data_IF_372227773163
#
_entry.id   IF_372227773163
#
_cell.length_a   1.000
_cell.length_b   1.000
_cell.length_c   1.000
_cell.angle_alpha   90.00
_cell.angle_beta   90.00
_cell.angle_gamma   90.00
#
_symmetry.space_group_name_H-M   'P 1'
#
loop_
_entity.id
_entity.type
_entity.pdbx_description
1 polymer ?
#
# COMPACT_ATOMS: atom_id res chain seq x y z
N UNK A 1 -25.71 -4.27 -0.43
CA UNK A 1 -24.74 -5.11 1.08
C UNK A 1 -23.61 -3.92 0.95
N UNK A 2 -24.45 -3.31 2.49
CA UNK A 2 -23.47 -1.95 3.00
C UNK A 2 -22.18 -2.26 3.92
N UNK A 3 -22.10 -3.63 3.65
CA UNK A 3 -20.39 -4.05 5.15
C UNK A 3 -19.61 -4.77 4.62
N UNK A 4 -18.31 -4.36 5.04
CA UNK A 4 -17.02 -5.05 4.57
C UNK A 4 -16.70 -5.48 5.75
N UNK A 5 -16.22 -6.93 5.57
CA UNK A 5 -15.14 -7.39 6.83
C UNK A 5 -13.97 -6.99 6.33
N UNK A 6 -13.18 -6.25 7.75
CA UNK A 6 -11.84 -6.28 7.56
C UNK A 6 -10.97 -6.43 8.71
N UNK A 7 -9.57 -6.73 8.63
CA UNK A 7 -8.84 -7.17 9.23
C UNK A 7 -7.56 -6.38 9.73
N UNK A 8 -7.60 -5.84 10.94
CA UNK A 8 -5.64 -4.95 11.18
C UNK A 8 -4.89 -6.43 11.66
N UNK A 9 -3.83 -6.05 10.70
CA UNK A 9 -2.22 -6.87 12.03
C UNK A 9 -1.48 -5.84 12.54
N UNK A 10 -1.80 -6.43 13.97
CA UNK A 10 -0.59 -5.61 14.56
C UNK A 10 0.38 -6.08 15.74
N UNK A 11 1.74 -5.81 15.87
CA UNK A 11 2.02 -6.52 17.01
C UNK A 11 1.75 -5.95 18.37
N UNK A 12 0.86 -4.91 18.81
CA UNK A 12 -0.09 -4.57 19.52
C UNK A 12 -1.24 -5.28 19.98
N UNK A 13 -1.30 -5.86 21.29
CA UNK A 13 -2.78 -6.67 21.91
C UNK A 13 -3.83 -5.61 21.69
N UNK A 14 -3.77 -4.75 22.22
CA UNK A 14 -4.80 -3.70 22.22
C UNK A 14 -4.94 -2.30 20.93
N UNK A 15 -5.94 -2.29 20.12
CA UNK A 15 -5.67 -1.29 19.29
C UNK A 15 -6.95 -0.05 19.45
N UNK A 16 -6.78 0.63 19.54
CA UNK A 16 -8.07 1.93 19.98
C UNK A 16 -8.08 2.90 18.71
N UNK A 17 -8.51 2.41 17.54
CA UNK A 17 -8.73 3.29 16.02
C UNK A 17 -8.77 4.69 16.40
N UNK A 18 -8.49 6.05 16.10
CA UNK A 18 -8.07 6.87 16.46
C UNK A 18 -8.31 8.13 15.32
N UNK A 19 -9.24 8.81 15.14
CA UNK A 19 -9.17 9.75 13.99
C UNK A 19 -8.02 10.62 14.41
N UNK A 20 -7.63 11.35 13.10
CA UNK A 20 -5.87 12.05 13.39
C UNK A 20 -4.90 11.78 13.63
N UNK A 21 -5.05 10.27 14.33
CA UNK A 21 -3.34 9.59 14.59
C UNK A 21 -3.07 8.62 13.23
N UNK A 22 -1.81 8.00 13.48
CA UNK A 22 -1.17 7.33 12.35
C UNK A 22 0.08 8.36 12.05
N UNK A 23 0.97 7.52 10.98
CA UNK A 23 1.97 8.21 10.45
C UNK A 23 1.72 9.02 9.34
N UNK A 24 2.45 9.91 9.30
CA UNK A 24 2.17 10.98 8.16
C UNK A 24 2.89 10.40 6.86
N UNK A 25 3.95 9.34 7.08
CA UNK A 25 4.67 8.38 5.92
C UNK A 25 4.06 7.57 5.77
N UNK A 26 2.29 6.96 5.93
CA UNK A 26 1.97 5.78 5.83
C UNK A 26 1.70 6.39 4.33
N UNK A 27 0.62 4.76 3.26
CA UNK A 27 1.02 4.63 1.80
C UNK A 27 0.16 5.90 1.64
N UNK A 28 -1.01 6.06 2.21
CA UNK A 28 -1.89 7.17 2.62
C UNK A 28 -2.22 7.97 3.27
N UNK A 29 -0.95 8.32 4.00
CA UNK A 29 -1.36 9.56 4.85
C UNK A 29 -1.76 8.86 6.04
N UNK A 30 -1.75 9.95 7.08
CA UNK A 30 -2.89 9.87 8.45
C UNK A 30 -4.05 8.72 8.50
N UNK A 31 -4.32 7.64 8.99
CA UNK A 31 -5.43 7.29 9.13
C UNK A 31 -5.12 5.40 9.82
N UNK A 32 -6.26 4.79 9.64
CA UNK A 32 -6.39 3.35 10.25
C UNK A 32 -6.51 2.34 9.50
N UNK A 33 -5.34 1.74 9.19
CA UNK A 33 -4.94 0.93 8.09
C UNK A 33 -5.82 -0.70 8.44
N UNK A 34 -6.42 -1.08 7.26
CA UNK A 34 -6.78 -2.65 7.28
C UNK A 34 -6.86 -3.43 6.00
N UNK A 35 -7.40 -4.57 6.24
CA UNK A 35 -6.94 -5.34 4.55
C UNK A 35 -8.08 -6.53 4.97
N UNK A 36 -9.07 -7.15 3.75
CA UNK A 36 -10.15 -7.75 3.15
C UNK A 36 -9.50 -9.27 3.80
N UNK A 37 -8.09 -9.05 3.54
CA UNK A 37 -7.55 -10.66 3.38
C UNK A 37 -6.79 -11.16 4.85
N UNK A 38 -7.08 -12.10 5.92
CA UNK A 38 -7.07 -12.03 6.87
C UNK A 38 -5.76 -12.68 6.98
N UNK A 39 -4.82 -13.36 5.99
CA UNK A 39 -3.79 -14.22 5.82
C UNK A 39 -2.68 -13.10 5.84
N UNK A 40 -3.10 -11.89 4.84
CA UNK A 40 -2.11 -10.96 4.98
C UNK A 40 -2.30 -9.70 5.73
N UNK A 41 -3.30 -9.59 6.78
CA UNK A 41 -3.25 -9.27 8.14
C UNK A 41 -2.62 -10.18 9.17
N UNK A 42 -2.65 -11.66 9.16
CA UNK A 42 -1.77 -12.03 10.19
C UNK A 42 -0.03 -11.72 9.52
N UNK A 43 0.16 -12.04 8.14
CA UNK A 43 1.69 -11.60 8.04
C UNK A 43 2.15 -10.12 8.33
N UNK A 44 1.18 -9.15 8.35
CA UNK A 44 1.53 -7.40 8.61
C UNK A 44 1.59 -7.75 10.31
N UNK A 45 1.23 -8.68 11.05
CA UNK A 45 0.84 -8.50 12.47
C UNK A 45 2.69 -8.70 12.59
N UNK A 46 3.02 -9.64 12.18
CA UNK A 46 4.45 -9.89 12.57
C UNK A 46 5.83 -10.07 11.69
N UNK A 47 5.32 -9.02 10.63
CA UNK A 47 6.41 -8.62 9.48
C UNK A 47 7.88 -7.84 10.13
N UNK A 48 7.67 -7.21 11.21
CA UNK A 48 8.93 -7.00 12.38
C UNK A 48 10.04 -8.08 12.89
N UNK A 49 10.90 -8.15 12.44
CA UNK A 49 11.87 -9.14 13.04
C UNK A 49 12.24 -8.93 14.50
N UNK A 50 11.28 -9.09 15.32
CA UNK A 50 11.72 -8.84 16.99
C UNK A 50 11.02 -10.34 17.63
N UNK A 51 10.41 -11.15 16.69
CA UNK A 51 10.12 -12.58 17.46
C UNK A 51 9.12 -12.78 18.24
N UNK A 52 8.08 -11.60 18.23
CA UNK A 52 7.09 -11.29 19.11
C UNK A 52 6.04 -11.61 18.63
N UNK A 53 5.17 -12.86 18.58
CA UNK A 53 4.01 -12.68 18.26
C UNK A 53 3.47 -11.87 18.34
N UNK A 54 2.39 -11.80 17.11
CA UNK A 54 1.12 -10.52 16.55
C UNK A 54 -0.23 -10.76 17.01
N UNK A 55 -1.07 -9.83 16.54
CA UNK A 55 -2.28 -10.02 16.79
C UNK A 55 -3.17 -9.62 15.22
N UNK A 56 -4.47 -9.88 15.48
CA UNK A 56 -5.04 -9.93 13.97
C UNK A 56 -6.66 -9.59 14.74
N UNK A 57 -7.05 -8.24 14.59
CA UNK A 57 -8.68 -7.22 14.82
C UNK A 57 -8.85 -7.68 13.81
N UNK A 58 -10.52 -8.11 13.49
CA UNK A 58 -11.42 -7.79 12.44
C UNK A 58 -12.24 -7.03 13.27
N UNK A 59 -12.87 -6.37 11.86
CA UNK A 59 -13.48 -4.91 12.02
C UNK A 59 -14.67 -4.80 11.01
N UNK A 60 -15.83 -4.44 11.49
CA UNK A 60 -17.29 -4.46 10.49
C UNK A 60 -17.54 -2.75 9.64
N UNK A 61 -16.80 -2.43 8.46
CA UNK A 61 -16.90 -1.54 7.99
C UNK A 61 -18.45 -0.94 7.28
N UNK A 62 -19.38 -0.12 7.87
CA UNK A 62 -20.60 0.14 7.40
C UNK A 62 -19.98 1.56 6.48
N UNK A 63 -20.44 0.65 4.88
CA UNK A 63 -19.78 1.60 3.70
C UNK A 63 -21.14 2.73 3.49
N UNK A 64 -22.35 2.50 3.74
CA UNK A 64 -23.66 3.48 3.59
C UNK A 64 -23.01 4.95 3.30
N UNK A 65 -23.40 5.93 2.16
CA UNK A 65 -22.68 7.15 2.08
C UNK A 65 -21.49 7.60 2.75
N UNK A 66 -20.64 6.47 2.61
CA UNK A 66 -19.20 6.65 2.61
C UNK A 66 -18.57 6.90 0.98
N UNK A 67 -17.77 7.85 1.00
CA UNK A 67 -17.14 8.24 -0.58
C UNK A 67 -16.05 7.59 -0.54
N UNK A 68 -15.36 6.81 -1.00
CA UNK A 68 -14.56 5.75 -1.03
C UNK A 68 -13.58 5.70 -2.49
N UNK A 69 -12.56 5.90 -2.21
CA UNK A 69 -11.68 5.83 -3.54
C UNK A 69 -11.03 4.49 -3.81
N UNK A 70 -10.80 4.23 -5.09
CA UNK A 70 -10.27 3.16 -4.92
C UNK A 70 -9.38 3.16 -6.14
N UNK A 71 -8.05 3.27 -5.52
CA UNK A 71 -6.88 3.33 -6.68
C UNK A 71 -6.58 2.33 -7.91
N UNK A 72 -7.37 0.94 -7.38
CA UNK A 72 -7.40 -0.02 -8.80
C UNK A 72 -7.83 0.43 -9.62
N UNK A 73 -8.76 1.16 -9.85
CA UNK A 73 -9.94 2.24 -10.64
C UNK A 73 -9.28 3.16 -11.20
N UNK A 74 -8.23 3.79 -10.37
CA UNK A 74 -7.13 4.77 -11.04
C UNK A 74 -6.18 4.48 -11.98
N UNK A 75 -6.00 3.23 -11.70
CA UNK A 75 -4.03 2.52 -12.03
C UNK A 75 -3.22 3.15 -11.56
N UNK A 76 -2.50 2.56 -11.66
CA UNK A 76 -0.95 2.02 -11.40
C UNK A 76 -0.18 3.78 -11.84
N UNK A 77 -0.30 4.56 -12.30
CA UNK A 77 0.69 5.89 -12.39
C UNK A 77 -0.16 6.60 -11.10
N UNK A 78 -1.55 6.68 -10.91
CA UNK A 78 -2.38 7.96 -10.05
C UNK A 78 -2.30 7.22 -8.73
N UNK A 79 -2.40 5.59 -8.26
CA UNK A 79 -1.81 5.28 -7.11
C UNK A 79 -0.13 5.28 -6.82
N UNK A 80 0.90 5.42 -7.92
CA UNK A 80 2.30 5.63 -7.74
C UNK A 80 2.47 7.25 -7.12
N UNK A 81 1.62 8.07 -7.43
CA UNK A 81 1.84 9.74 -7.51
C UNK A 81 0.97 9.67 -6.21
N UNK A 82 0.15 9.06 -5.48
CA UNK A 82 -0.01 9.21 -4.32
C UNK A 82 0.95 8.75 -3.19
N UNK A 83 1.94 7.99 -3.63
CA UNK A 83 2.43 7.66 -2.72
C UNK A 83 3.52 7.90 -2.47
N UNK A 84 3.87 9.16 -4.02
CA UNK A 84 5.28 9.94 -3.82
C UNK A 84 4.51 11.44 -3.00
N UNK A 85 3.47 11.65 -2.76
CA UNK A 85 3.12 13.02 -1.85
C UNK A 85 3.70 12.75 -0.80
N UNK A 86 3.55 11.46 0.29
CA UNK A 86 4.16 11.25 1.50
C UNK A 86 5.02 10.35 1.46
N UNK A 87 6.05 10.16 0.41
CA UNK A 87 7.10 9.42 0.77
C UNK A 87 7.91 9.53 -0.77
N UNK A 88 9.49 10.28 -0.30
CA UNK A 88 9.95 10.12 -1.22
C UNK A 88 11.10 9.34 -2.31
N UNK A 89 10.93 9.06 -3.47
CA UNK A 89 11.08 7.22 -3.73
C UNK A 89 12.61 8.26 -3.95
N UNK A 90 13.33 9.12 -4.24
CA UNK A 90 14.54 9.50 -4.43
C UNK A 90 15.18 10.86 -3.62
N UNK A 91 15.73 11.47 -3.74
CA UNK A 91 16.60 13.25 -2.75
C UNK A 91 17.10 13.78 -4.28
N UNK A 92 17.30 12.96 -5.26
CA UNK A 92 17.87 13.73 -6.26
C UNK A 92 17.26 15.24 -6.90
N UNK A 93 17.57 16.38 -7.20
CA UNK A 93 17.37 17.28 -7.55
C UNK A 93 16.42 17.31 -9.13
N UNK A 94 17.24 16.43 -9.80
CA UNK A 94 16.16 15.65 -10.96
C UNK A 94 14.71 15.13 -10.49
N UNK A 95 15.08 14.22 -9.62
CA UNK A 95 13.57 13.48 -9.00
C UNK A 95 12.81 14.58 -8.28
N UNK A 96 13.56 15.59 -7.47
CA UNK A 96 12.27 16.55 -6.86
C UNK A 96 11.25 17.56 -8.13
N UNK A 97 12.25 17.65 -9.00
CA UNK A 97 11.29 18.68 -10.12
C UNK A 97 10.30 17.17 -10.86
N UNK A 98 10.62 16.57 -11.40
CA UNK A 98 9.76 15.44 -12.14
C UNK A 98 8.66 14.72 -11.25
N UNK A 99 8.90 14.50 -10.09
CA UNK A 99 7.97 14.00 -8.86
C UNK A 99 6.64 15.09 -9.05
N UNK A 100 7.02 16.36 -8.83
CA UNK A 100 6.51 17.53 -8.79
C UNK A 100 5.43 17.41 -9.88
N UNK A 101 5.60 17.33 -11.21
CA UNK A 101 5.17 16.99 -12.94
C UNK A 101 4.02 15.98 -12.62
N UNK A 102 4.86 14.65 -12.19
CA UNK A 102 4.53 13.66 -12.01
C UNK A 102 3.08 13.82 -11.23
N UNK A 103 3.48 14.34 -10.04
CA UNK A 103 1.98 14.30 -8.90
C UNK A 103 0.76 15.18 -9.76
N UNK A 104 1.59 16.45 -10.17
CA UNK A 104 0.49 17.36 -10.55
C UNK A 104 -0.58 16.79 -11.84
N UNK A 105 0.35 16.04 -12.74
CA UNK A 105 0.16 15.11 -14.33
C UNK A 105 -1.25 13.82 -13.86
N UNK A 106 -0.75 13.39 -12.92
CA UNK A 106 -1.66 11.40 -12.08
C UNK A 106 -2.47 11.81 -10.76
N UNK A 107 -2.15 12.95 -9.96
CA UNK A 107 -2.69 12.75 -8.74
C UNK A 107 -3.88 13.00 -8.62
N UNK A 108 -4.38 12.07 -7.89
CA UNK A 108 -6.13 12.46 -7.44
C UNK A 108 -6.14 13.32 -6.24
N UNK A 109 -6.97 14.01 -6.19
CA UNK A 109 -7.31 14.96 -4.72
C UNK A 109 -7.94 13.59 -3.50
N UNK A 110 -7.67 13.99 -2.94
CA UNK A 110 -7.82 12.51 -1.74
C UNK A 110 -8.39 13.31 -0.71
N UNK A 111 -8.80 14.28 -0.19
CA UNK A 111 -9.36 15.13 0.55
C UNK A 111 -10.90 15.22 0.78
N UNK A 112 -11.48 14.35 -0.10
CA UNK A 112 -12.70 14.41 0.13
C UNK A 112 -13.29 12.79 0.54
N UNK A 113 -12.31 12.08 0.44
CA UNK A 113 -13.23 10.32 0.53
C UNK A 113 -12.70 10.48 2.01
N UNK A 114 -13.69 9.52 2.51
CA UNK A 114 -14.11 9.04 4.10
C UNK A 114 -12.91 7.91 4.25
N UNK A 115 -12.92 6.53 2.70
CA UNK A 115 -11.72 5.51 2.88
C UNK A 115 -11.26 5.69 1.85
N UNK A 116 -10.14 5.44 1.80
CA UNK A 116 -8.71 5.05 0.23
C UNK A 116 -8.32 3.72 0.46
N UNK A 117 -9.01 3.29 -0.68
CA UNK A 117 -8.65 1.71 -0.69
C UNK A 117 -7.73 1.49 -2.16
N UNK A 118 -6.85 0.52 -1.99
CA UNK A 118 -5.72 0.31 -3.02
C UNK A 118 -4.49 -0.84 -2.34
N UNK A 119 -4.03 -0.78 -3.17
CA UNK A 119 -2.00 -1.75 -2.91
C UNK A 119 -1.32 -1.21 -2.06
N UNK A 120 -1.20 -1.92 -1.38
CA UNK A 120 0.08 -2.04 0.28
C UNK A 120 1.92 -1.65 -0.65
N UNK A 121 2.49 -0.59 -0.25
CA UNK A 121 3.55 -0.42 -0.48
C UNK A 121 4.50 -0.97 0.39
N UNK A 122 5.44 -2.26 0.41
CA UNK A 122 6.04 -2.62 0.90
C UNK A 122 7.52 -2.57 0.40
N UNK A 123 8.70 -3.27 0.78
CA UNK A 123 10.43 -2.41 0.72
C UNK A 123 10.43 -3.04 -0.98
N UNK A 124 9.97 -4.21 -1.18
CA UNK A 124 10.23 -4.66 -2.81
C UNK A 124 9.43 -3.32 -3.36
N UNK A 125 7.78 -2.87 -3.01
CA UNK A 125 7.84 -1.87 -3.89
C UNK A 125 8.31 -0.70 -3.88
N UNK A 126 9.00 -0.24 -3.26
CA UNK A 126 9.72 0.98 -2.94
C UNK A 126 11.31 0.82 -3.81
N UNK A 127 11.69 -0.42 -4.13
CA UNK A 127 12.88 -0.48 -5.09
C UNK A 127 12.17 -0.46 -6.35
N UNK A 128 10.52 -1.08 -6.68
CA UNK A 128 10.01 -0.68 -8.31
C UNK A 128 9.82 0.77 -8.08
N UNK A 129 9.36 1.60 -7.39
CA UNK A 129 9.05 3.06 -7.92
C UNK A 129 10.76 3.94 -7.76
N UNK A 130 11.33 3.47 -7.00
CA UNK A 130 12.93 4.29 -7.18
C UNK A 130 13.66 3.98 -8.34
N UNK A 131 13.55 2.65 -8.64
CA UNK A 131 13.96 1.68 -10.10
C UNK A 131 13.06 3.03 -11.32
N UNK A 132 12.10 2.71 -11.22
CA UNK A 132 11.14 3.57 -12.23
C UNK A 132 11.36 5.27 -12.15
N UNK A 133 11.64 5.67 -11.42
CA UNK A 133 11.90 7.21 -11.21
C UNK A 133 13.53 7.93 -11.49
N UNK A 134 14.08 6.53 -11.75
CA UNK A 134 15.50 6.61 -12.05
C UNK A 134 15.36 6.41 -14.04
N UNK A 135 14.72 6.10 -14.34
CA UNK A 135 14.26 5.70 -15.83
C UNK A 135 14.92 4.31 -16.07
N UNK A 136 15.19 3.40 -15.19
CA UNK A 136 15.48 2.16 -15.02
C UNK A 136 13.93 0.65 -15.35
N UNK A 137 12.81 1.69 -15.53
CA UNK A 137 11.89 0.77 -15.81
C UNK A 137 11.06 1.18 -16.78
N UNK A 138 10.74 0.63 -18.05
CA UNK A 138 9.66 0.77 -18.75
C UNK A 138 8.49 0.46 -18.76
N UNK A 139 7.46 1.78 -18.65
CA UNK A 139 6.08 1.60 -18.42
C UNK A 139 5.51 0.52 -18.70
N UNK A 140 5.56 -0.07 -19.51
CA UNK A 140 4.68 -1.37 -20.20
C UNK A 140 4.88 -2.46 -19.47
N UNK A 141 6.10 -2.85 -18.48
CA UNK A 141 6.44 -3.69 -17.50
C UNK A 141 5.60 -3.24 -15.94
N UNK A 142 5.59 -1.72 -15.81
CA UNK A 142 5.40 -1.46 -14.38
C UNK A 142 4.08 -1.90 -13.76
N UNK A 143 3.26 -2.31 -14.56
CA UNK A 143 1.53 -2.48 -13.42
C UNK A 143 2.21 -4.30 -13.38
N UNK A 144 2.54 -5.21 -14.25
CA UNK A 144 3.33 -5.89 -13.79
C UNK A 144 4.34 -6.20 -12.79
N UNK A 145 5.28 -5.52 -12.87
CA UNK A 145 5.94 -5.86 -11.42
C UNK A 145 5.87 -4.97 -10.51
N UNK A 146 4.60 -4.38 -10.29
CA UNK A 146 3.90 -3.78 -9.17
C UNK A 146 3.21 -5.02 -8.30
N UNK A 147 2.42 -5.94 -9.28
CA UNK A 147 1.57 -6.83 -9.01
C UNK A 147 2.48 -8.07 -8.63
N UNK A 148 3.65 -8.54 -8.65
CA UNK A 148 4.65 -9.79 -8.51
C UNK A 148 4.85 -9.48 -7.11
N UNK A 149 4.18 -8.68 -6.70
CA UNK A 149 4.51 -8.54 -4.62
C UNK A 149 3.59 -9.27 -3.96
N UNK A 150 2.65 -9.36 -4.51
CA UNK A 150 1.44 -10.49 -3.91
C UNK A 150 0.43 -8.81 -2.93
N UNK A 151 0.75 -7.60 -3.15
CA UNK A 151 0.38 -6.30 -2.32
C UNK A 151 -0.65 -6.31 -1.15
N UNK A 152 -1.34 -7.17 -1.99
CA UNK A 152 -3.07 -7.08 -1.09
C UNK A 152 -3.33 -5.71 -1.29
N UNK A 153 -4.65 -5.52 -1.07
CA UNK A 153 -5.28 -4.25 -1.09
C UNK A 153 -5.42 -3.83 0.52
N UNK A 154 -5.38 -2.78 0.66
CA UNK A 154 -5.70 -2.30 2.11
C UNK A 154 -6.68 -1.05 1.74
N UNK A 155 -7.05 -0.68 3.02
CA UNK A 155 -7.96 0.51 3.05
C UNK A 155 -7.66 1.35 4.56
N UNK A 156 -7.37 2.49 3.91
CA UNK A 156 -7.26 3.30 4.90
C UNK A 156 -8.14 4.39 5.43
N UNK A 157 -9.05 4.31 6.30
CA UNK A 157 -9.93 5.03 7.13
C UNK A 157 -9.12 6.54 7.50
N UNK A 158 -10.67 7.18 6.64
CA UNK A 158 -9.67 9.02 6.42
C UNK A 158 -10.27 9.91 7.07
N UNK A 159 -11.64 9.71 7.27
CA UNK A 159 -12.43 11.07 8.06
C UNK A 159 -13.33 10.21 9.18
N UNK A 160 -13.52 11.31 10.04
CA UNK A 160 -14.39 11.18 11.26
C UNK A 160 -15.91 10.33 10.90
N UNK A 161 -16.14 10.20 10.14
CA UNK A 161 -17.83 9.31 9.42
C UNK A 161 -16.93 7.87 9.00
N UNK A 162 -16.48 7.77 8.64
CA UNK A 162 -15.57 6.46 8.24
C UNK A 162 -15.37 5.99 9.79
N UNK A 163 -14.72 6.69 10.48
CA UNK A 163 -14.36 5.88 12.14
C UNK A 163 -15.66 5.42 12.51
N UNK A 164 -16.83 6.72 12.27
CA UNK A 164 -18.34 6.01 13.72
C UNK A 164 -18.29 4.95 12.85
N UNK A 165 -18.32 4.79 11.52
CA UNK A 165 -18.73 3.37 10.89
C UNK A 165 -17.87 2.34 11.12
N UNK A 166 -16.75 2.16 11.66
CA UNK A 166 -15.66 1.31 11.78
C UNK A 166 -16.23 0.64 13.26
N UNK A 167 -16.44 -0.96 13.15
CA UNK A 167 -16.67 -1.22 14.39
C UNK A 167 -16.02 -2.84 14.72
N UNK A 168 -15.28 -2.58 15.95
CA UNK A 168 -14.43 -4.03 15.63
C UNK A 168 -15.47 -4.91 16.46
N UNK A 169 -15.21 -6.37 15.87
CA UNK A 169 -16.08 -7.58 16.04
C UNK A 169 -15.17 -7.96 17.84
N UNK A 170 -16.65 -8.11 18.40
CA UNK A 170 -16.81 -8.58 20.00
C UNK A 170 -15.80 -10.00 19.77
N UNK A 171 -14.81 -9.95 20.58
CA UNK A 171 -14.07 -11.78 20.86
C UNK A 171 -13.63 -12.20 19.17
N UNK A 172 -13.24 -11.69 18.36
CA UNK A 172 -12.78 -11.97 17.17
C UNK A 172 -10.94 -11.60 17.36
N UNK A 173 -10.06 -11.22 18.33
CA UNK A 173 -9.19 -11.24 18.30
C UNK A 173 -8.30 -12.91 18.11
N UNK A 174 -7.48 -12.26 17.06
CA UNK A 174 -6.34 -13.60 16.81
C UNK A 174 -5.39 -13.75 17.52
N UNK A 175 -4.49 -14.24 18.38
CA UNK A 175 -2.85 -14.78 18.26
C UNK A 175 -2.08 -15.19 16.86
N UNK A 176 -0.94 -14.18 16.16
CA UNK A 176 -0.80 -14.57 15.49
C UNK A 176 0.39 -15.43 15.55
N UNK A 177 1.31 -16.38 15.47
CA UNK A 177 2.63 -17.60 15.48
C UNK A 177 3.45 -16.55 14.76
N UNK A 178 4.13 -15.92 15.39
CA UNK A 178 5.34 -15.41 14.95
C UNK A 178 6.29 -16.43 14.02
N UNK A 179 6.52 -17.30 13.94
CA UNK A 179 7.47 -18.39 13.09
C UNK A 179 7.07 -18.86 11.90
N UNK A 180 5.41 -18.52 12.53
CA UNK A 180 4.75 -19.74 11.11
C UNK A 180 4.63 -18.56 9.87
N UNK A 181 4.21 -17.21 10.57
CA UNK A 181 3.87 -16.28 9.09
C UNK A 181 4.48 -14.97 9.05
N UNK A 182 5.50 -14.99 9.91
CA UNK A 182 6.86 -13.95 9.16
C UNK A 182 7.63 -14.94 8.21
N UNK A 183 7.85 -16.46 8.40
CA UNK A 183 8.71 -16.62 7.18
C UNK A 183 7.72 -17.06 6.31
N UNK A 184 6.46 -16.61 5.84
CA UNK A 184 5.37 -16.60 5.06
C UNK A 184 5.71 -15.37 3.99
N UNK A 185 5.60 -14.73 5.18
CA UNK A 185 5.95 -12.72 5.09
C UNK A 185 7.32 -12.91 4.16
N UNK A 186 8.53 -13.37 4.55
CA UNK A 186 9.63 -13.25 3.91
C UNK A 186 9.93 -14.02 2.69
N UNK A 187 9.05 -15.06 2.16
CA UNK A 187 9.23 -15.89 1.30
C UNK A 187 8.78 -15.45 0.19
N UNK A 188 7.80 -14.85 0.61
CA UNK A 188 7.15 -14.40 -0.42
C UNK A 188 7.89 -12.87 -0.96
N UNK A 189 8.08 -12.36 -0.18
CA UNK A 189 8.78 -10.85 -0.13
C UNK A 189 9.98 -11.14 -1.26
N UNK A 190 10.63 -12.51 -1.07
CA UNK A 190 11.88 -13.30 -1.19
C UNK A 190 11.43 -13.37 -3.13
N UNK A 191 10.28 -14.28 -2.51
CA UNK A 191 10.10 -14.72 -4.21
C UNK A 191 9.55 -13.14 -5.47
N UNK A 192 8.80 -12.45 -4.35
CA UNK A 192 8.88 -10.99 -5.45
C UNK A 192 9.62 -10.67 -6.08
N UNK A 193 10.63 -10.43 -5.03
CA UNK A 193 12.05 -9.75 -5.38
C UNK A 193 12.95 -10.34 -6.82
N UNK A 194 12.64 -11.83 -6.41
CA UNK A 194 13.70 -12.33 -7.62
C UNK A 194 12.43 -12.44 -8.63
N UNK A 195 11.31 -12.69 -8.61
CA UNK A 195 10.42 -12.24 -10.24
C UNK A 195 10.88 -10.57 -10.91
N UNK A 196 10.60 -10.12 -9.87
CA UNK A 196 10.78 -8.71 -10.42
C UNK A 196 12.24 -8.75 -11.08
N UNK A 197 13.30 -8.86 -10.55
CA UNK A 197 14.20 -8.85 -11.23
C UNK A 197 15.02 -9.50 -12.49
N UNK A 198 14.02 -10.41 -12.63
CA UNK A 198 13.79 -11.28 -13.33
C UNK A 198 13.43 -10.58 -14.90
N UNK A 199 12.36 -10.09 -14.74
CA UNK A 199 11.35 -8.80 -15.37
C UNK A 199 12.11 -7.92 -15.78
N UNK A 200 12.73 -7.46 -14.88
CA UNK A 200 13.98 -6.06 -14.92
C UNK A 200 15.44 -6.53 -15.86
N UNK A 201 15.54 -7.21 -16.09
CA UNK A 201 16.73 -7.77 -16.57
C UNK A 201 16.01 -8.36 -18.27
N UNK A 202 14.70 -8.73 -18.33
CA UNK A 202 14.37 -9.20 -19.27
C UNK A 202 14.00 -8.29 -20.70
N UNK A 203 14.16 -8.84 -21.76
CA UNK A 203 13.86 -8.04 -22.94
C UNK A 203 12.57 -6.92 -23.18
N UNK A 204 11.73 -7.54 -21.99
CA UNK A 204 9.85 -6.98 -22.36
C UNK A 204 10.36 -5.21 -21.42
N UNK A 205 11.91 -5.40 -20.80
CA UNK A 205 12.24 -3.67 -19.91
C UNK A 205 12.75 -3.27 -21.15
N UNK A 206 12.27 -2.69 -22.16
CA UNK A 206 12.75 -2.11 -22.98
C UNK A 206 13.75 -0.84 -23.12
N UNK A 207 13.21 -0.22 -21.44
CA UNK A 207 13.72 1.42 -21.47
C UNK A 207 13.61 2.38 -22.15
N UNK A 208 12.24 2.23 -22.69
CA UNK A 208 12.20 3.04 -24.32
C UNK A 208 10.94 4.32 -23.71
N UNK A 209 9.89 3.83 -22.86
CA UNK A 209 8.89 4.50 -22.44
C UNK A 209 9.07 4.43 -20.78
N UNK A 210 10.03 5.44 -20.16
CA UNK A 210 10.48 5.61 -19.17
C UNK A 210 10.30 7.12 -18.07
N UNK A 211 9.99 6.88 -17.04
CA UNK A 211 9.61 8.49 -16.23
C UNK A 211 9.52 9.70 -16.53
N UNK A 212 10.75 9.65 -16.97
CA UNK A 212 11.41 11.07 -17.80
C UNK A 212 10.69 11.35 -18.92
N UNK A 213 10.41 10.20 -19.91
CA UNK A 213 9.82 10.32 -21.09
C UNK A 213 7.87 11.19 -21.11
N UNK A 214 7.53 10.47 -19.87
CA UNK A 214 6.23 11.25 -19.94
C UNK A 214 5.62 12.60 -19.73
N UNK A 215 7.30 13.47 -19.59
CA UNK A 215 7.18 15.03 -19.73
C UNK A 215 7.94 15.57 -20.57
N UNK A 216 8.30 14.67 -21.97
CA UNK A 216 8.60 15.22 -22.81
C UNK A 216 7.73 15.45 -23.82
N UNK A 217 7.57 16.86 -24.55
CA UNK A 217 6.36 16.74 -25.66
C UNK A 217 6.68 16.39 -26.57
#
# INVERSE_FOLDING_TARGET
MNKITLYHGTPDKIVVPTFGKGEKKHDYGRGFYLTESIDLAKEWAVCRPNETNGYVHQYKLDTEGLEILDFQEKGVLAWLAELMKDRDAADSKRYRMLAKKFIAKYGVDTDKYDVIKGWRANASYFYIAKEFVRDNIDMDILEELLSLGGLGIQYCIKSELAYSKLHEVANSLQTVEYTEFNEKYNHRDITARQKMRVLVDSDANSVTKVFSTLFKE
#
